data_IF_094680555656
#
_entry.id   IF_094680555656
#
_cell.length_a   1.000
_cell.length_b   1.000
_cell.length_c   1.000
_cell.angle_alpha   90.00
_cell.angle_beta   90.00
_cell.angle_gamma   90.00
#
_symmetry.space_group_name_H-M   'P 1'
#
loop_
_entity.id
_entity.type
_entity.pdbx_description
1 polymer ?
#
# COMPACT_ATOMS: atom_id res chain seq x y z
N UNK A 1 3.47 -16.45 3.64
CA UNK A 1 3.90 -17.64 4.17
C UNK A 1 2.79 -18.22 3.59
N UNK A 2 3.45 -19.70 3.22
CA UNK A 2 3.04 -20.53 2.28
C UNK A 2 1.45 -21.56 2.70
N UNK A 3 1.89 -21.35 3.98
CA UNK A 3 1.13 -22.31 4.83
C UNK A 3 -0.40 -21.63 4.60
N UNK A 4 -0.08 -20.09 5.29
CA UNK A 4 -1.50 -19.06 4.84
C UNK A 4 -1.86 -19.26 3.89
N UNK A 5 -1.11 -18.89 2.85
CA UNK A 5 -1.88 -19.04 1.27
C UNK A 5 -2.57 -20.12 0.96
N UNK A 6 -2.10 -21.96 1.19
CA UNK A 6 -2.65 -22.69 1.02
C UNK A 6 -4.52 -22.66 1.97
N UNK A 7 -4.21 -22.41 3.43
CA UNK A 7 -5.36 -22.26 3.71
C UNK A 7 -6.81 -21.41 4.01
N UNK A 8 -5.86 -20.20 2.92
CA UNK A 8 -6.93 -19.42 2.33
C UNK A 8 -7.83 -19.86 1.24
N UNK A 9 -6.80 -20.83 0.50
CA UNK A 9 -6.91 -21.22 -1.21
C UNK A 9 -8.36 -22.14 -0.86
N UNK A 10 -8.38 -22.94 0.69
CA UNK A 10 -8.94 -23.72 0.40
C UNK A 10 -10.01 -23.76 1.53
N UNK A 11 -9.99 -22.36 2.01
CA UNK A 11 -11.42 -22.02 2.74
C UNK A 11 -12.34 -21.32 1.42
N UNK A 12 -11.37 -20.86 0.21
CA UNK A 12 -12.45 -20.09 -1.31
C UNK A 12 -13.49 -21.14 -1.93
N UNK A 13 -15.00 -20.43 -2.03
CA UNK A 13 -16.01 -21.04 -2.78
C UNK A 13 -15.46 -21.62 -4.05
N UNK A 14 -14.40 -20.27 -4.82
CA UNK A 14 -14.12 -20.47 -6.08
C UNK A 14 -12.17 -20.99 -7.00
N UNK A 15 -12.44 -21.49 -8.20
CA UNK A 15 -11.24 -21.88 -8.52
C UNK A 15 -9.76 -20.74 -7.75
N UNK A 16 -8.55 -20.78 -7.05
CA UNK A 16 -7.91 -20.16 -6.88
C UNK A 16 -6.76 -20.87 -6.71
N UNK A 17 -5.65 -20.23 -6.90
CA UNK A 17 -4.26 -20.95 -6.64
C UNK A 17 -3.30 -19.94 -5.58
N UNK A 18 -2.69 -20.69 -4.40
CA UNK A 18 -1.81 -20.14 -4.23
C UNK A 18 -0.02 -20.23 -4.83
N UNK A 19 0.71 -18.93 -4.83
CA UNK A 19 1.48 -18.81 -5.88
C UNK A 19 2.52 -17.95 -4.69
N UNK A 20 3.60 -18.88 -3.60
CA UNK A 20 4.87 -17.99 -2.69
C UNK A 20 5.57 -17.32 -3.82
N UNK A 21 5.55 -16.06 -3.28
CA UNK A 21 6.22 -15.28 -4.05
C UNK A 21 6.96 -14.27 -3.23
N UNK A 22 8.34 -14.13 -3.66
CA UNK A 22 9.06 -12.46 -2.82
C UNK A 22 8.95 -11.48 -4.39
N UNK A 23 8.28 -10.85 -3.70
CA UNK A 23 7.84 -9.23 -4.75
C UNK A 23 9.43 -8.76 -5.42
N UNK A 24 10.25 -8.51 -4.02
CA UNK A 24 11.74 -8.45 -4.48
C UNK A 24 13.05 -8.69 -5.73
N UNK A 25 12.19 -10.56 -5.83
CA UNK A 25 12.58 -11.36 -6.80
C UNK A 25 11.77 -11.22 -8.35
N UNK A 26 12.44 -10.48 -9.63
CA UNK A 26 11.55 -9.94 -10.80
C UNK A 26 11.40 -11.53 -11.55
N UNK A 27 12.10 -12.46 -11.41
CA UNK A 27 11.65 -14.03 -11.57
C UNK A 27 10.80 -14.37 -11.18
N UNK A 28 10.87 -14.32 -9.57
CA UNK A 28 9.53 -14.78 -9.47
C UNK A 28 8.26 -14.31 -9.85
N UNK A 29 8.31 -13.50 -9.29
CA UNK A 29 6.74 -12.17 -9.95
C UNK A 29 6.92 -12.79 -11.39
N UNK A 30 7.43 -12.87 -12.14
CA UNK A 30 7.57 -13.14 -13.80
C UNK A 30 6.71 -14.25 -13.86
N UNK A 31 7.35 -15.13 -12.85
CA UNK A 31 6.86 -16.76 -12.54
C UNK A 31 5.40 -16.85 -12.19
N UNK A 32 4.47 -16.04 -11.22
CA UNK A 32 3.49 -15.78 -10.80
C UNK A 32 2.74 -15.15 -11.87
N UNK A 33 3.20 -13.79 -13.03
CA UNK A 33 2.41 -13.65 -14.07
C UNK A 33 1.79 -14.58 -14.89
N UNK A 34 3.28 -15.26 -15.18
CA UNK A 34 2.88 -16.86 -16.20
C UNK A 34 1.88 -17.90 -15.39
N UNK A 35 1.75 -18.22 -14.06
CA UNK A 35 0.75 -18.96 -13.95
C UNK A 35 -0.28 -18.54 -13.69
N UNK A 36 -0.95 -17.10 -13.19
CA UNK A 36 -1.94 -16.44 -13.10
C UNK A 36 -2.79 -16.63 -14.76
N UNK A 37 -1.99 -16.13 -16.02
CA UNK A 37 -2.36 -16.17 -16.68
C UNK A 37 -2.11 -17.48 -17.80
N UNK A 38 -1.57 -18.42 -17.84
CA UNK A 38 -1.78 -19.88 -18.00
C UNK A 38 -3.24 -21.02 -17.82
N UNK A 39 -3.59 -20.23 -15.99
CA UNK A 39 -4.08 -20.96 -15.50
C UNK A 39 -5.48 -20.42 -15.43
N UNK A 40 -5.98 -18.73 -15.75
CA UNK A 40 -7.20 -18.31 -15.90
C UNK A 40 -7.13 -17.44 -17.05
N UNK A 41 -5.99 -17.28 -18.03
CA UNK A 41 -6.14 -16.86 -19.49
C UNK A 41 -6.07 -15.17 -18.97
N UNK A 42 -6.70 -14.50 -18.16
CA UNK A 42 -6.57 -13.36 -18.02
C UNK A 42 -6.83 -12.87 -16.54
N UNK A 43 -6.52 -11.75 -16.64
CA UNK A 43 -6.16 -11.19 -15.16
C UNK A 43 -7.39 -9.28 -15.32
N UNK A 44 -8.04 -9.46 -15.34
CA UNK A 44 -9.17 -8.58 -15.05
C UNK A 44 -8.58 -7.25 -13.94
N UNK A 45 -8.45 -7.92 -12.48
CA UNK A 45 -8.27 -7.20 -11.04
C UNK A 45 -6.97 -7.65 -10.75
N UNK A 46 -6.01 -6.60 -10.43
CA UNK A 46 -5.06 -6.59 -9.88
C UNK A 46 -4.28 -6.02 -8.58
N UNK A 47 -4.81 -6.27 -7.52
CA UNK A 47 -4.25 -6.08 -6.64
C UNK A 47 -2.64 -6.00 -6.07
N UNK A 48 -1.84 -4.63 -6.38
CA UNK A 48 -0.64 -4.67 -6.19
C UNK A 48 -0.47 -4.13 -4.41
N UNK A 49 -0.10 -5.13 -3.23
CA UNK A 49 -0.73 -5.26 -1.83
C UNK A 49 0.76 -5.10 -1.53
N UNK A 50 1.73 -5.87 -1.57
CA UNK A 50 2.72 -6.53 -0.54
C UNK A 50 3.38 -5.18 -0.10
N UNK A 51 3.77 -5.24 1.21
CA UNK A 51 4.14 -3.95 2.04
C UNK A 51 4.43 -4.20 3.29
N UNK A 52 5.58 -3.38 3.46
CA UNK A 52 6.54 -3.79 4.97
C UNK A 52 6.11 -2.52 5.67
N UNK A 53 6.34 -2.77 7.26
CA UNK A 53 6.46 -1.39 7.92
C UNK A 53 7.82 -1.83 9.01
N UNK A 54 8.07 0.07 8.62
CA UNK A 54 9.53 -0.25 9.26
C UNK A 54 9.52 1.03 10.29
N UNK A 55 9.64 1.10 11.46
CA UNK A 55 10.51 2.36 12.33
C UNK A 55 11.25 2.43 12.78
N UNK A 56 11.70 3.73 13.19
CA UNK A 56 13.43 3.60 14.08
C UNK A 56 12.79 5.32 13.84
N UNK A 57 14.05 6.27 14.74
CA UNK A 57 14.73 7.58 14.63
C UNK A 57 15.37 7.45 12.84
N UNK A 58 15.14 8.27 12.06
CA UNK A 58 15.48 8.54 10.82
C UNK A 58 17.05 8.71 10.67
N UNK A 59 18.25 8.40 11.57
CA UNK A 59 19.42 8.75 11.53
C UNK A 59 19.79 7.83 11.90
N UNK A 60 19.04 6.82 12.81
CA UNK A 60 19.54 5.38 13.65
C UNK A 60 19.05 4.27 12.98
N UNK A 61 17.73 4.38 12.13
CA UNK A 61 17.55 3.43 11.26
C UNK A 61 19.00 2.89 9.66
N UNK A 62 19.29 1.46 10.48
CA UNK A 62 20.13 1.26 9.05
C UNK A 62 20.04 0.87 8.02
N UNK A 63 21.11 1.04 7.45
CA UNK A 63 21.02 0.75 5.77
C UNK A 63 20.23 -0.53 5.28
N UNK A 64 20.26 -1.39 5.77
CA UNK A 64 19.74 -2.81 5.44
C UNK A 64 18.04 -2.41 5.64
N UNK A 65 17.32 -2.09 6.46
CA UNK A 65 16.29 -1.61 7.13
C UNK A 65 15.50 -0.80 6.01
N UNK A 66 16.22 0.50 5.58
CA UNK A 66 16.09 1.10 4.66
C UNK A 66 15.56 0.05 3.55
N UNK A 67 16.84 -0.39 2.90
CA UNK A 67 16.66 -1.06 1.55
C UNK A 67 15.70 -1.93 1.70
N UNK A 68 15.71 -3.01 2.54
CA UNK A 68 14.60 -3.87 2.71
C UNK A 68 12.90 -3.01 2.76
N UNK A 69 12.74 -2.09 2.97
CA UNK A 69 11.63 -1.18 2.94
C UNK A 69 11.51 -0.91 1.28
N UNK A 70 12.46 -0.33 0.80
CA UNK A 70 12.77 0.44 -0.64
C UNK A 70 12.63 -1.10 -1.49
N UNK A 71 13.18 -2.32 -0.90
CA UNK A 71 13.17 -3.27 -2.01
C UNK A 71 12.16 -3.36 -1.92
N UNK A 72 10.58 -3.83 -1.22
CA UNK A 72 9.93 -4.55 -0.67
C UNK A 72 8.09 -3.79 -1.36
N UNK A 73 8.53 -2.37 -1.02
CA UNK A 73 7.33 -1.42 -1.17
C UNK A 73 7.53 -0.68 -2.42
N UNK A 74 8.84 -0.28 -2.91
CA UNK A 74 8.82 0.04 -3.72
C UNK A 74 9.22 -0.61 -5.43
N UNK A 75 10.68 -1.66 -5.61
CA UNK A 75 11.21 -2.27 -6.15
C UNK A 75 9.76 -3.56 -6.73
N UNK A 76 9.24 -4.01 -5.85
CA UNK A 76 8.21 -5.11 -5.67
C UNK A 76 7.26 -4.52 -6.11
N UNK A 77 7.01 -3.61 -6.04
CA UNK A 77 5.19 -3.12 -6.89
C UNK A 77 6.09 -2.45 -8.44
N UNK A 78 6.87 -2.16 -8.79
CA UNK A 78 7.44 -1.75 -9.78
C UNK A 78 7.89 -3.27 -10.58
N UNK A 79 8.42 -4.40 -9.98
CA UNK A 79 7.89 -6.15 -10.51
C UNK A 79 7.15 -6.36 -11.10
N UNK A 80 5.58 -6.18 -10.14
CA UNK A 80 4.41 -6.70 -10.17
C UNK A 80 3.81 -5.52 -11.55
N UNK A 81 4.37 -4.42 -11.69
CA UNK A 81 3.43 -3.65 -13.09
C UNK A 81 4.38 -3.98 -13.75
N UNK A 82 5.79 -4.13 -13.94
CA UNK A 82 6.01 -4.69 -15.31
C UNK A 82 5.91 -6.18 -15.98
N UNK A 83 5.42 -7.07 -14.55
CA UNK A 83 5.06 -8.17 -15.69
C UNK A 83 3.54 -8.48 -15.73
N UNK A 84 2.58 -7.35 -15.22
CA UNK A 84 1.28 -7.57 -15.28
C UNK A 84 1.21 -6.48 -16.36
N UNK A 85 1.33 -5.52 -16.43
CA UNK A 85 0.44 -4.09 -16.99
C UNK A 85 0.96 -4.60 -18.61
N UNK A 86 1.73 -4.58 -19.26
CA UNK A 86 2.10 -5.10 -20.63
C UNK A 86 1.25 -6.44 -21.27
N UNK A 87 0.95 -7.02 -20.13
CA UNK A 87 0.05 -8.44 -20.75
C UNK A 87 -1.60 -7.66 -20.71
N UNK A 88 -1.83 -7.28 -19.56
CA UNK A 88 -3.49 -6.49 -19.35
C UNK A 88 -3.74 -5.30 -20.92
N UNK A 89 -2.85 -4.52 -21.14
CA UNK A 89 -2.60 -3.94 -22.38
C UNK A 89 -2.55 -4.32 -23.27
N UNK A 90 -1.60 -5.51 -23.96
CA UNK A 90 -2.29 -6.51 -25.12
C UNK A 90 -3.19 -6.80 -25.04
N UNK A 91 -4.12 -7.13 -23.81
CA UNK A 91 -5.53 -8.13 -23.85
C UNK A 91 -6.46 -6.94 -24.27
N UNK A 92 -6.37 -6.22 -24.82
CA UNK A 92 -7.49 -4.78 -25.44
C UNK A 92 -8.14 -4.84 -24.65
N UNK A 93 -8.55 -5.05 -23.52
CA UNK A 93 -9.84 -4.94 -22.32
C UNK A 93 -10.00 -4.46 -21.52
N UNK A 94 -11.26 -4.30 -20.97
CA UNK A 94 -11.56 -3.26 -19.73
C UNK A 94 -10.80 -4.33 -18.69
N UNK A 95 -9.47 -3.65 -17.90
CA UNK A 95 -9.04 -4.28 -16.33
C UNK A 95 -8.19 -3.37 -15.14
N UNK A 96 -7.97 -3.77 -14.48
CA UNK A 96 -7.81 -2.55 -13.41
C UNK A 96 -6.91 -3.25 -13.00
N UNK A 97 -5.73 -2.29 -12.21
CA UNK A 97 -4.49 -2.48 -11.18
C UNK A 97 -5.05 -1.57 -10.03
N UNK A 98 -4.79 -2.07 -8.72
CA UNK A 98 -4.74 -1.30 -7.64
C UNK A 98 -3.65 -1.27 -6.94
N UNK A 99 -2.59 -0.06 -6.85
CA UNK A 99 -1.32 0.11 -5.98
C UNK A 99 -1.93 0.37 -4.34
N UNK A 100 -1.35 -0.37 -3.47
CA UNK A 100 -1.51 -0.07 -2.19
C UNK A 100 -0.68 0.51 -1.69
N UNK A 101 -1.25 1.90 -1.43
CA UNK A 101 -0.37 3.29 -0.36
C UNK A 101 -0.73 2.54 0.94
N UNK A 102 -0.85 4.09 1.79
CA UNK A 102 -1.95 4.36 3.17
C UNK A 102 -1.86 5.49 3.04
N UNK A 103 -2.60 5.87 4.37
CA UNK A 103 -2.39 7.52 4.99
C UNK A 103 -1.52 7.89 4.88
N UNK A 104 -0.23 6.53 5.32
CA UNK A 104 1.19 7.23 5.29
C UNK A 104 1.82 8.02 4.07
N UNK A 105 1.34 7.75 2.82
CA UNK A 105 1.65 8.45 1.48
C UNK A 105 1.11 9.42 1.06
N UNK A 106 0.46 10.20 2.25
CA UNK A 106 -0.26 11.56 2.05
C UNK A 106 0.08 12.23 3.40
N UNK A 107 0.19 11.68 4.60
CA UNK A 107 0.30 12.16 5.91
C UNK A 107 1.80 11.80 6.37
N UNK A 108 2.92 12.33 6.99
CA UNK A 108 3.85 11.46 7.53
C UNK A 108 4.07 11.40 9.06
N UNK A 109 4.25 10.06 9.45
CA UNK A 109 4.93 10.14 10.87
C UNK A 109 5.74 10.21 11.04
N UNK A 110 6.41 11.13 12.42
CA UNK A 110 7.48 10.82 13.46
C UNK A 110 7.55 8.94 13.10
N UNK A 111 8.84 9.01 13.43
CA UNK A 111 9.82 7.71 13.56
C UNK A 111 9.35 6.63 12.56
N UNK A 112 8.35 7.03 11.45
CA UNK A 112 8.02 6.00 9.94
C UNK A 112 8.69 6.13 8.70
N UNK A 113 10.27 7.29 8.86
CA UNK A 113 10.18 7.29 7.36
C UNK A 113 10.74 6.75 6.37
N UNK A 114 11.32 5.58 6.87
CA UNK A 114 11.54 4.53 5.07
C UNK A 114 9.93 4.28 5.00
N UNK A 115 8.94 3.94 5.76
CA UNK A 115 7.44 3.76 5.55
C UNK A 115 7.23 4.82 4.68
N UNK A 116 6.77 5.88 5.37
CA UNK A 116 6.48 7.22 4.66
C UNK A 116 6.88 7.29 3.40
N UNK A 117 8.06 7.30 3.13
CA UNK A 117 8.91 7.56 2.07
C UNK A 117 8.74 6.51 1.03
N UNK A 118 8.56 5.32 1.15
CA UNK A 118 7.85 5.01 0.15
C UNK A 118 6.46 4.08 -0.16
N UNK A 119 5.66 5.03 0.52
CA UNK A 119 4.53 4.96 1.00
C UNK A 119 3.77 6.21 -0.08
N UNK A 120 4.55 7.56 -0.11
CA UNK A 120 4.54 8.41 -0.93
C UNK A 120 5.21 8.44 -2.44
N UNK A 121 5.99 7.67 -2.40
CA UNK A 121 6.66 7.09 -3.59
C UNK A 121 5.33 6.27 -4.49
N UNK A 122 4.82 5.37 -3.36
CA UNK A 122 3.10 4.93 -4.51
C UNK A 122 2.29 5.44 -4.95
N UNK A 123 2.31 6.77 -4.32
CA UNK A 123 1.41 7.86 -4.79
C UNK A 123 1.92 8.23 -5.97
N UNK A 124 3.11 8.61 -6.30
CA UNK A 124 3.51 9.14 -7.25
C UNK A 124 3.84 8.72 -8.48
N UNK A 125 4.29 7.15 -8.15
CA UNK A 125 4.01 6.38 -9.36
C UNK A 125 2.84 5.79 -9.65
N UNK A 126 1.87 5.72 -8.99
CA UNK A 126 0.23 5.38 -9.43
C UNK A 126 -0.26 6.41 -10.00
N UNK A 127 0.32 7.85 -9.66
CA UNK A 127 -0.43 9.07 -10.63
C UNK A 127 0.53 9.26 -12.25
N UNK A 128 1.53 9.07 -11.91
CA UNK A 128 2.01 8.67 -13.23
C UNK A 128 2.08 7.82 -14.14
N UNK A 129 2.05 6.49 -13.63
CA UNK A 129 0.42 5.17 -14.44
C UNK A 129 -0.39 6.03 -15.04
N UNK A 130 -0.87 6.57 -14.42
CA UNK A 130 -2.76 7.35 -14.88
C UNK A 130 -2.72 7.70 -16.19
N UNK A 131 -1.94 8.62 -16.35
CA UNK A 131 -1.46 9.69 -17.18
C UNK A 131 -0.58 9.12 -18.43
N UNK A 132 0.24 8.15 -18.22
CA UNK A 132 0.81 6.96 -19.38
C UNK A 132 -0.36 6.39 -19.72
N UNK A 133 -1.15 5.73 -19.15
CA UNK A 133 -2.32 4.75 -19.70
C UNK A 133 -3.32 5.60 -20.54
N UNK A 134 -3.53 6.72 -20.22
CA UNK A 134 -4.26 7.93 -20.42
C UNK A 134 -3.96 8.60 -21.90
N UNK A 135 -2.46 8.73 -22.02
CA UNK A 135 -1.63 9.13 -23.20
C UNK A 135 -1.67 7.81 -24.20
N UNK A 136 -1.66 6.55 -23.44
CA UNK A 136 -1.81 5.49 -24.52
C UNK A 136 -3.57 4.60 -24.97
N UNK A 137 -4.42 5.54 -24.44
CA UNK A 137 -6.01 4.87 -24.48
C UNK A 137 -5.88 3.80 -24.57
N UNK A 138 -5.40 3.24 -23.41
CA UNK A 138 -5.34 2.45 -22.56
C UNK A 138 -6.72 2.10 -22.12
N UNK A 139 -7.40 0.53 -22.24
CA UNK A 139 -8.73 -0.13 -21.70
C UNK A 139 -8.15 -0.65 -20.01
N UNK A 140 -6.79 -0.52 -19.38
CA UNK A 140 -6.17 -0.51 -18.52
C UNK A 140 -6.67 0.76 -17.64
N UNK A 141 -7.15 0.12 -16.45
CA UNK A 141 -7.33 1.53 -15.60
C UNK A 141 -6.49 1.29 -14.26
N UNK A 142 -6.02 2.23 -13.42
CA UNK A 142 -5.19 2.19 -12.47
C UNK A 142 -6.19 3.21 -11.17
N UNK A 143 -6.22 2.25 -10.02
CA UNK A 143 -6.22 3.22 -8.79
C UNK A 143 -5.67 3.20 -7.54
N UNK A 144 -5.19 3.85 -6.60
CA UNK A 144 -4.38 3.94 -5.41
C UNK A 144 -5.46 3.52 -4.41
N UNK A 145 -5.18 2.59 -3.40
CA UNK A 145 -5.87 2.58 -2.54
C UNK A 145 -5.29 3.05 -1.07
N UNK A 146 -5.58 3.66 -0.84
CA UNK A 146 -5.07 4.09 0.65
C UNK A 146 -5.85 3.93 2.05
N UNK A 147 -5.30 2.74 2.59
CA UNK A 147 -6.19 2.34 3.52
C UNK A 147 -5.51 3.39 5.07
N UNK A 148 -6.32 3.37 5.89
CA UNK A 148 -5.79 3.72 7.43
C UNK A 148 -5.66 2.51 8.16
N UNK A 149 -6.26 2.33 9.57
CA UNK A 149 -5.87 1.66 10.36
C UNK A 149 -6.96 0.12 9.98
N UNK A 150 -6.11 -0.93 9.37
CA UNK A 150 -6.67 -1.88 9.30
C UNK A 150 -6.35 -2.75 10.04
N UNK A 151 -6.59 -4.01 10.78
CA UNK A 151 -6.33 -4.99 11.65
C UNK A 151 -5.24 -6.07 10.54
N UNK A 152 -4.36 -6.03 10.69
CA UNK A 152 -3.08 -6.66 10.00
C UNK A 152 -2.03 -7.20 11.04
N UNK A 153 -1.28 -8.05 9.73
CA UNK A 153 0.29 -8.69 10.66
C UNK A 153 1.51 -7.39 10.38
N UNK A 154 1.38 -6.75 9.58
CA UNK A 154 1.62 -5.36 9.26
C UNK A 154 2.62 -4.55 10.74
N UNK A 155 1.15 -4.70 11.81
CA UNK A 155 1.73 -3.62 12.46
C UNK A 155 2.55 -4.48 14.11
N UNK A 156 2.83 -5.71 13.63
CA UNK A 156 3.89 -6.74 13.75
C UNK A 156 5.46 -6.13 13.79
N UNK A 157 5.43 -5.57 13.01
CA UNK A 157 6.72 -5.36 13.45
C UNK A 157 7.62 -4.75 14.10
N UNK A 158 8.95 -5.16 14.13
CA UNK A 158 9.85 -4.89 15.32
C UNK A 158 10.00 -2.98 15.18
N UNK A 159 10.19 -2.78 16.82
CA UNK A 159 10.11 -1.64 17.23
C UNK A 159 11.42 -1.13 18.07
N UNK A 160 12.44 -0.55 17.34
CA UNK A 160 13.72 -0.37 18.32
C UNK A 160 12.99 0.46 19.75
N UNK A 161 13.57 0.44 20.79
CA UNK A 161 13.63 0.47 22.19
C UNK A 161 13.36 2.10 22.30
N UNK A 162 13.62 2.98 21.41
CA UNK A 162 13.44 4.27 21.29
C UNK A 162 12.02 4.81 20.79
N UNK A 163 11.34 3.87 19.86
CA UNK A 163 9.92 4.04 19.28
C UNK A 163 9.06 3.34 19.98
N UNK A 164 9.53 2.38 20.84
CA UNK A 164 8.56 1.78 20.99
C UNK A 164 6.92 1.99 21.82
N UNK A 165 7.49 2.60 22.44
CA UNK A 165 6.26 3.56 23.06
C UNK A 165 5.14 4.14 22.18
N UNK A 166 5.76 4.71 20.94
CA UNK A 166 4.85 5.21 19.67
C UNK A 166 4.44 3.95 18.57
N UNK A 167 5.03 3.14 18.73
CA UNK A 167 4.54 1.88 18.18
C UNK A 167 3.75 0.82 18.74
N UNK A 168 3.28 1.20 20.18
CA UNK A 168 2.35 0.59 21.20
C UNK A 168 1.31 1.45 20.99
N UNK A 169 1.76 3.27 21.08
CA UNK A 169 0.56 3.16 21.04
C UNK A 169 -0.23 3.44 19.21
N UNK A 170 0.14 3.30 18.87
CA UNK A 170 0.14 2.71 17.07
C UNK A 170 -0.86 1.32 16.98
N UNK A 171 -0.47 0.54 17.45
CA UNK A 171 -0.66 -0.91 17.75
C UNK A 171 -2.25 -0.92 18.31
N UNK A 172 -2.33 -0.29 19.56
CA UNK A 172 -3.55 0.26 20.62
C UNK A 172 -4.37 0.74 19.57
N UNK A 173 -3.82 1.91 18.96
CA UNK A 173 -5.05 2.35 18.09
C UNK A 173 -5.74 1.64 16.96
N UNK A 174 -4.96 0.99 16.29
CA UNK A 174 -4.99 -0.28 15.53
C UNK A 174 -6.25 -1.45 15.69
N UNK A 175 -5.96 -1.45 16.82
CA UNK A 175 -6.83 -2.70 18.00
C UNK A 175 -8.35 -2.06 18.14
N UNK A 176 -8.15 -0.98 18.77
CA UNK A 176 -8.76 -0.15 19.14
C UNK A 176 -10.05 0.33 17.55
N UNK A 177 -9.79 0.83 17.01
CA UNK A 177 -10.15 1.82 15.91
C UNK A 177 -9.50 1.05 14.64
N UNK A 178 -9.13 -0.06 14.24
CA UNK A 178 -8.46 -0.37 13.19
C UNK A 178 -10.06 -1.00 12.44
N UNK A 179 -10.43 -1.37 11.31
CA UNK A 179 -11.38 -2.15 10.58
C UNK A 179 -10.85 -3.56 10.12
N UNK A 180 -11.47 -4.71 10.54
CA UNK A 180 -11.18 -5.93 10.57
C UNK A 180 -11.02 -6.12 8.87
N UNK A 181 -10.69 -7.14 8.39
CA UNK A 181 -10.49 -7.33 7.11
C UNK A 181 -11.59 -7.38 6.21
N UNK A 182 -13.04 -7.98 6.92
CA UNK A 182 -13.88 -8.33 6.61
C UNK A 182 -14.57 -7.30 6.24
N UNK A 183 -14.74 -6.38 7.34
CA UNK A 183 -15.09 -4.55 7.06
C UNK A 183 -14.59 -3.52 5.64
N UNK A 184 -13.42 -4.18 5.72
CA UNK A 184 -12.44 -2.74 4.90
C UNK A 184 -12.69 -3.73 3.56
N UNK A 185 -12.81 -4.96 3.23
CA UNK A 185 -12.89 -5.06 1.76
C UNK A 185 -13.56 -4.95 1.24
N UNK A 186 -15.25 -4.96 1.55
CA UNK A 186 -16.56 -4.29 0.70
C UNK A 186 -16.24 -2.84 0.47
N UNK A 187 -16.19 -2.04 1.28
CA UNK A 187 -15.94 -0.49 1.02
C UNK A 187 -14.59 -0.62 -0.49
N UNK A 188 -13.67 -1.12 -0.35
CA UNK A 188 -13.12 -0.78 -1.57
C UNK A 188 -13.34 -2.07 -2.54
N UNK A 189 -14.25 -3.04 -2.81
CA UNK A 189 -15.34 -3.41 -3.82
C UNK A 189 -15.89 -2.59 -4.28
N UNK A 190 -16.36 -1.89 -3.05
CA UNK A 190 -17.70 -1.05 -3.82
C UNK A 190 -17.04 0.10 -4.64
N UNK A 191 -15.97 0.85 -4.02
CA UNK A 191 -15.13 1.48 -4.78
C UNK A 191 -14.23 1.45 -6.18
N UNK A 192 -13.48 0.57 -6.41
CA UNK A 192 -13.60 -0.21 -7.28
C UNK A 192 -14.66 -0.61 -8.75
N UNK A 193 -15.73 -1.28 -8.05
CA UNK A 193 -17.01 -0.86 -8.91
C UNK A 193 -17.77 0.14 -9.27
N UNK A 194 -17.47 1.48 -8.68
CA UNK A 194 -18.01 2.53 -8.92
C UNK A 194 -16.52 3.08 -9.78
N UNK A 195 -15.54 2.44 -10.54
CA UNK A 195 -14.53 2.97 -11.07
C UNK A 195 -13.40 4.26 -10.25
N UNK A 196 -13.40 4.36 -9.24
CA UNK A 196 -12.73 4.85 -8.18
C UNK A 196 -11.33 5.17 -8.48
N UNK A 197 -10.36 6.61 -8.53
CA UNK A 197 -8.86 5.81 -8.68
C UNK A 197 -8.51 6.61 -7.53
N UNK A 198 -9.28 7.16 -6.93
CA UNK A 198 -8.49 7.75 -5.22
C UNK A 198 -9.18 7.06 -4.10
N UNK A 199 -9.02 5.25 -3.78
CA UNK A 199 -9.98 4.72 -2.93
C UNK A 199 -9.30 4.87 -1.56
N UNK A 200 -10.27 5.70 -1.14
CA UNK A 200 -10.05 5.85 0.37
C UNK A 200 -11.07 5.58 1.71
N UNK A 201 -10.96 4.67 2.24
CA UNK A 201 -12.01 3.98 3.29
C UNK A 201 -12.35 4.33 3.73
N UNK A 202 -11.43 5.25 4.75
CA UNK A 202 -11.54 5.99 5.95
C UNK A 202 -11.28 7.30 5.80
N UNK A 203 -11.95 7.95 4.94
CA UNK A 203 -11.25 9.70 4.52
C UNK A 203 -11.70 10.42 5.92
N UNK A 204 -12.69 10.65 6.92
CA UNK A 204 -12.57 11.06 8.14
C UNK A 204 -10.83 11.06 8.52
N UNK A 205 -10.76 9.92 8.36
CA UNK A 205 -8.71 9.73 8.92
C UNK A 205 -7.57 11.00 8.01
N UNK A 206 -8.13 11.11 6.93
CA UNK A 206 -7.32 11.92 5.90
C UNK A 206 -7.24 13.06 5.64
N UNK A 207 -8.84 13.84 5.53
CA UNK A 207 -9.13 14.76 4.66
C UNK A 207 -8.61 15.83 5.48
N UNK A 208 -9.02 16.24 6.70
CA UNK A 208 -8.37 17.54 7.78
C UNK A 208 -7.10 17.36 7.86
N UNK A 209 -6.35 16.23 8.04
CA UNK A 209 -4.78 16.37 8.23
C UNK A 209 -4.38 16.27 6.34
N UNK A 210 -4.96 16.38 5.75
CA UNK A 210 -3.98 16.80 4.06
C UNK A 210 -4.45 18.14 4.02
N UNK A 211 -5.68 18.32 4.21
CA UNK A 211 -5.94 19.78 4.36
C UNK A 211 -4.49 20.68 4.98
N UNK A 212 -4.58 20.46 6.24
CA UNK A 212 -3.85 21.64 7.07
C UNK A 212 -2.18 20.81 6.50
N UNK A 213 -1.88 19.81 6.25
CA UNK A 213 -0.33 20.09 5.18
C UNK A 213 -0.10 20.82 4.18
N UNK A 214 -1.44 20.61 3.55
CA UNK A 214 -1.19 21.62 2.24
C UNK A 214 -1.77 23.17 2.63
N UNK A 215 -2.17 23.49 3.40
CA UNK A 215 -2.24 24.85 4.26
C UNK A 215 -0.75 25.17 4.58
N UNK A 216 0.00 24.30 5.46
CA UNK A 216 1.59 24.60 5.82
C UNK A 216 2.27 24.93 4.49
N UNK A 217 2.37 24.14 3.87
CA UNK A 217 3.24 24.03 2.33
C UNK A 217 2.48 25.24 2.04
N UNK A 218 1.61 25.42 1.59
CA UNK A 218 1.25 26.83 0.67
C UNK A 218 1.68 27.95 1.53
N UNK A 219 1.63 27.97 2.81
CA UNK A 219 2.37 29.06 3.46
C UNK A 219 3.68 28.83 3.87
N UNK A 220 4.41 28.02 3.23
CA UNK A 220 5.92 28.04 4.13
C UNK A 220 5.96 27.71 5.31
N UNK A 221 5.16 27.22 6.27
CA UNK A 221 5.26 26.87 7.82
C UNK A 221 5.60 25.35 8.03
N UNK A 222 6.72 25.52 9.09
CA UNK A 222 7.15 24.16 8.82
C UNK A 222 6.34 23.14 9.58
N UNK A 223 5.98 21.44 9.45
CA UNK A 223 5.34 20.88 9.48
C UNK A 223 5.17 20.68 11.74
N UNK A 224 4.28 20.98 11.65
CA UNK A 224 3.87 20.84 13.37
C UNK A 224 3.29 19.40 13.39
N UNK A 225 4.00 18.33 14.94
CA UNK A 225 3.77 17.28 14.86
C UNK A 225 2.41 16.88 14.33
N UNK A 226 2.47 15.99 13.25
CA UNK A 226 0.68 15.42 12.90
C UNK A 226 0.41 14.49 13.82
N UNK A 227 -0.64 15.14 15.04
CA UNK A 227 -1.21 14.42 15.74
C UNK A 227 -0.73 13.47 17.09
N UNK A 228 0.90 14.05 17.00
CA UNK A 228 1.47 13.46 18.03
C UNK A 228 2.68 14.50 19.50
N UNK A 229 1.52 15.39 19.44
CA UNK A 229 1.79 16.58 20.87
C UNK A 229 0.44 16.89 20.73
N UNK A 230 -0.37 17.18 21.58
CA UNK A 230 -1.08 18.03 23.02
C UNK A 230 -0.59 17.55 24.27
N UNK A 231 1.18 18.07 24.54
CA UNK A 231 1.36 17.47 25.27
C UNK A 231 2.69 18.37 25.73
N UNK A 232 2.43 19.47 26.06
CA UNK A 232 3.45 20.26 27.10
C UNK A 232 4.78 20.46 26.72
N UNK A 233 5.04 21.77 25.89
CA UNK A 233 6.37 22.45 25.39
C UNK A 233 6.08 23.66 25.54
N UNK A 234 6.26 23.92 27.21
CA UNK A 234 6.39 25.02 27.60
C UNK A 234 8.04 25.73 27.24
#
# INVERSE_FOLDING_TARGET
DESSLKDLVDSLPCDAVAVPTDVRDEIAVQSLAKEAYDRFGQVDLLFNNAGVLSSGLSWEIDAATWQRSLDINIVGVLNVIRAFVPRMIAADRPSRIINTSSLGGFLTSPFMAPYSATKFAIVAITEAMAGELFALSSKVQVSLLAPGPVKSAIMDAHAPSQTAEFMDMLRRMNDENGMTPDEFAPLVFEAVERGEYWIVPQPEMLDTGLRDRTEMILARRAPTSFGLVDGNRN
#
